data_IF_987201047309
#
_entry.id   IF_987201047309
#
_cell.length_a   1.000
_cell.length_b   1.000
_cell.length_c   1.000
_cell.angle_alpha   90.00
_cell.angle_beta   90.00
_cell.angle_gamma   90.00
#
_symmetry.space_group_name_H-M   'P 1'
#
loop_
_entity.id
_entity.type
_entity.pdbx_description
1 polymer ?
#
# COMPACT_ATOMS: atom_id res chain seq x y z
N UNK A 1 28.15 -14.60 -0.59
CA UNK A 1 28.27 -14.40 0.45
C UNK A 1 27.66 -14.75 1.59
N UNK A 2 27.61 -15.75 2.92
CA UNK A 2 27.28 -16.55 3.08
C UNK A 2 25.76 -15.39 3.91
N UNK A 3 26.41 -14.25 4.37
CA UNK A 3 25.69 -13.29 5.45
C UNK A 3 24.71 -12.78 4.51
N UNK A 4 24.09 -13.13 3.10
CA UNK A 4 23.68 -12.10 2.43
C UNK A 4 22.07 -12.36 2.54
N UNK A 5 21.83 -13.74 2.72
CA UNK A 5 20.61 -14.61 3.32
C UNK A 5 19.64 -13.88 4.64
N UNK A 6 20.47 -13.68 5.23
CA UNK A 6 20.43 -12.95 6.44
C UNK A 6 20.03 -11.01 5.90
N UNK A 7 21.30 -10.32 5.41
CA UNK A 7 20.88 -8.95 5.09
C UNK A 7 19.55 -8.98 3.85
N UNK A 8 19.46 -9.89 2.94
CA UNK A 8 17.86 -9.84 2.36
C UNK A 8 17.18 -10.08 3.05
N UNK A 9 17.41 -10.69 4.35
CA UNK A 9 15.68 -11.79 4.85
C UNK A 9 15.61 -12.59 4.48
N UNK A 10 15.98 -13.50 3.51
CA UNK A 10 15.38 -14.12 2.86
C UNK A 10 14.93 -15.58 3.75
N UNK A 11 14.28 -16.22 3.86
CA UNK A 11 14.07 -17.73 4.20
C UNK A 11 13.50 -18.52 3.36
N UNK A 12 14.46 -19.15 3.71
CA UNK A 12 14.90 -21.06 3.07
C UNK A 12 13.31 -21.54 2.85
N UNK A 13 12.73 -21.95 1.90
CA UNK A 13 11.65 -23.27 2.16
C UNK A 13 12.65 -24.65 1.76
N UNK A 14 13.10 -24.68 1.29
CA UNK A 14 14.31 -26.09 1.12
C UNK A 14 15.63 -25.97 1.27
N UNK A 15 15.99 -27.03 1.22
CA UNK A 15 17.86 -27.06 1.27
C UNK A 15 18.63 -26.50 1.97
N UNK A 16 19.78 -25.66 1.51
CA UNK A 16 20.53 -24.67 2.23
C UNK A 16 20.97 -23.86 1.29
N UNK A 17 21.70 -22.49 1.97
CA UNK A 17 22.14 -21.50 1.59
C UNK A 17 23.49 -21.77 0.96
N UNK A 18 24.48 -21.16 0.08
CA UNK A 18 25.54 -21.28 0.39
C UNK A 18 26.10 -20.66 1.48
N UNK A 19 27.61 -21.93 1.45
CA UNK A 19 28.55 -21.94 2.66
C UNK A 19 29.39 -21.31 2.58
N UNK A 20 30.41 -21.41 3.43
CA UNK A 20 31.77 -20.89 2.97
C UNK A 20 32.54 -21.90 2.78
N UNK A 21 31.90 -23.04 2.35
CA UNK A 21 33.13 -24.00 1.91
C UNK A 21 32.69 -24.36 -0.02
N UNK A 22 31.64 -23.57 -0.42
CA UNK A 22 31.14 -23.43 -1.37
C UNK A 22 32.10 -22.88 -1.88
N UNK A 23 32.42 -21.10 -1.35
CA UNK A 23 33.03 -20.21 -1.93
C UNK A 23 34.59 -20.61 -1.81
N UNK A 24 35.10 -21.41 -1.18
CA UNK A 24 36.63 -21.84 -1.13
C UNK A 24 36.88 -22.61 -2.09
N UNK A 25 35.83 -23.90 -2.52
CA UNK A 25 35.94 -24.51 -3.56
C UNK A 25 35.68 -23.78 -4.72
N UNK A 26 35.38 -22.94 -5.15
CA UNK A 26 34.68 -22.16 -6.15
C UNK A 26 33.43 -22.95 -6.88
N UNK A 27 33.04 -23.96 -5.64
CA UNK A 27 31.52 -24.65 -6.08
C UNK A 27 30.37 -24.01 -6.74
N UNK A 28 29.96 -24.70 -8.07
CA UNK A 28 28.93 -24.65 -8.96
C UNK A 28 27.63 -24.75 -8.20
N UNK A 29 27.78 -24.35 -7.52
CA UNK A 29 26.41 -24.13 -6.97
C UNK A 29 25.51 -22.87 -6.82
N UNK A 30 24.37 -22.73 -6.90
CA UNK A 30 23.14 -22.03 -7.35
C UNK A 30 21.81 -22.00 -6.07
N UNK A 31 21.06 -21.24 -5.84
CA UNK A 31 20.13 -20.56 -4.58
C UNK A 31 19.10 -20.14 -5.56
N UNK A 32 17.82 -20.36 -5.67
CA UNK A 32 16.77 -20.17 -6.29
C UNK A 32 15.54 -19.70 -5.67
N UNK A 33 14.88 -18.71 -6.49
CA UNK A 33 13.53 -18.83 -5.85
C UNK A 33 12.35 -19.71 -5.69
N UNK A 34 11.38 -19.60 -5.01
CA UNK A 34 10.50 -20.94 -5.20
C UNK A 34 9.75 -20.35 -6.49
N UNK A 35 9.14 -19.17 -6.45
CA UNK A 35 8.72 -18.94 -7.94
C UNK A 35 9.83 -19.59 -9.30
N UNK A 36 10.68 -19.32 -9.25
CA UNK A 36 11.64 -20.19 -10.26
C UNK A 36 12.04 -21.50 -10.32
N UNK A 37 11.72 -22.39 -8.71
CA UNK A 37 11.54 -23.62 -8.72
C UNK A 37 10.45 -24.24 -9.37
N UNK A 38 9.28 -23.40 -9.04
CA UNK A 38 7.66 -23.51 -9.85
C UNK A 38 7.95 -23.85 -11.64
N UNK A 39 8.70 -22.41 -12.22
CA UNK A 39 8.67 -22.60 -13.34
C UNK A 39 9.40 -23.61 -13.84
N UNK A 40 10.39 -24.09 -13.41
CA UNK A 40 11.77 -25.09 -13.87
C UNK A 40 11.30 -26.72 -13.21
N UNK A 41 10.29 -26.51 -12.53
CA UNK A 41 10.00 -28.13 -12.30
C UNK A 41 8.64 -27.53 -11.40
N UNK A 42 7.40 -28.30 -12.41
CA UNK A 42 6.30 -27.95 -12.36
C UNK A 42 6.17 -29.30 -10.59
N UNK A 43 5.59 -28.88 -9.71
CA UNK A 43 5.53 -29.49 -8.57
C UNK A 43 6.24 -29.05 -7.28
N UNK A 44 6.64 -30.07 -6.20
CA UNK A 44 6.90 -29.60 -5.20
C UNK A 44 8.53 -29.06 -5.33
N UNK A 45 8.47 -27.30 -4.56
CA UNK A 45 10.24 -26.41 -4.75
C UNK A 45 11.47 -27.52 -4.20
N UNK A 46 11.17 -28.38 -3.80
CA UNK A 46 11.79 -29.48 -2.55
C UNK A 46 12.67 -30.44 -3.79
N UNK A 47 11.88 -30.93 -4.59
CA UNK A 47 12.22 -31.81 -5.76
C UNK A 47 13.11 -31.50 -7.13
N UNK A 48 13.63 -30.01 -6.89
CA UNK A 48 14.56 -29.26 -7.59
C UNK A 48 15.86 -29.51 -6.96
N UNK A 49 16.36 -29.58 -5.86
CA UNK A 49 17.39 -29.62 -4.54
C UNK A 49 18.18 -31.06 -5.28
N UNK A 50 19.76 -30.54 -5.74
CA UNK A 50 20.50 -31.54 -6.10
C UNK A 50 20.44 -31.86 -7.68
N UNK A 51 19.47 -31.04 -8.66
CA UNK A 51 19.64 -31.10 -10.04
C UNK A 51 20.05 -30.35 -10.67
N UNK A 52 20.96 -30.02 -11.83
CA UNK A 52 21.64 -28.73 -12.41
C UNK A 52 20.89 -28.49 -13.63
N UNK A 53 20.62 -26.97 -13.50
CA UNK A 53 20.47 -26.29 -14.29
C UNK A 53 21.27 -25.44 -14.89
N UNK A 54 20.96 -24.49 -16.04
CA UNK A 54 22.24 -24.06 -16.87
C UNK A 54 21.90 -22.44 -16.44
N UNK A 55 22.69 -21.47 -16.19
CA UNK A 55 22.60 -20.26 -15.77
C UNK A 55 23.52 -19.94 -17.04
N UNK A 56 22.77 -19.55 -18.10
CA UNK A 56 23.43 -19.09 -19.59
C UNK A 56 23.99 -20.54 -20.13
N UNK A 57 25.29 -20.95 -20.44
CA UNK A 57 26.29 -21.77 -21.05
C UNK A 57 26.27 -22.54 -19.94
N UNK A 58 26.26 -22.24 -18.50
CA UNK A 58 27.13 -22.93 -17.09
C UNK A 58 26.47 -23.39 -16.49
N UNK A 59 26.48 -25.01 -16.25
CA UNK A 59 25.40 -25.74 -15.34
C UNK A 59 26.10 -25.58 -13.92
N UNK A 60 24.81 -25.51 -12.99
CA UNK A 60 25.02 -25.29 -11.78
C UNK A 60 24.12 -25.86 -11.18
N UNK A 61 24.21 -26.70 -9.81
CA UNK A 61 23.98 -27.62 -9.11
C UNK A 61 22.76 -26.30 -7.63
N UNK A 62 21.62 -26.70 -8.12
CA UNK A 62 20.80 -26.24 -7.15
C UNK A 62 20.91 -26.90 -5.62
N UNK A 63 21.30 -26.27 -4.75
CA UNK A 63 21.51 -26.18 -3.50
C UNK A 63 20.29 -26.09 -2.42
N UNK A 64 19.82 -24.98 -2.81
CA UNK A 64 18.71 -24.46 -2.14
C UNK A 64 17.25 -23.48 -2.84
N UNK A 65 16.53 -23.21 -2.05
CA UNK A 65 15.52 -22.52 -2.64
C UNK A 65 14.90 -21.75 -1.53
N UNK A 66 14.63 -20.86 -1.62
CA UNK A 66 13.96 -19.56 -1.07
C UNK A 66 12.98 -18.87 -1.25
N UNK A 67 12.14 -18.67 -0.29
CA UNK A 67 10.84 -18.22 -0.22
C UNK A 67 10.56 -17.03 -1.12
N UNK A 68 10.01 -16.36 -1.97
CA UNK A 68 9.81 -15.38 -2.23
C UNK A 68 8.39 -14.79 -1.98
N UNK A 69 8.33 -13.50 -1.69
CA UNK A 69 6.84 -12.80 -1.45
C UNK A 69 6.44 -12.91 -2.83
N UNK A 70 5.15 -12.76 -2.99
CA UNK A 70 4.65 -12.43 -4.34
C UNK A 70 5.05 -11.30 -4.97
N UNK A 71 5.44 -10.40 -3.94
CA UNK A 71 5.98 -9.08 -4.10
C UNK A 71 6.74 -8.40 -4.74
N UNK A 72 7.93 -9.31 -4.32
CA UNK A 72 9.46 -9.34 -4.92
C UNK A 72 9.63 -10.33 -6.09
N UNK A 73 9.69 -8.96 -6.98
CA UNK A 73 9.52 -9.55 -8.74
C UNK A 73 11.55 -9.70 -8.81
N UNK A 74 12.17 -9.62 -8.13
CA UNK A 74 13.78 -9.41 -8.09
C UNK A 74 14.03 -11.38 -8.22
N UNK A 75 14.12 -11.58 -9.21
CA UNK A 75 14.52 -13.43 -10.22
C UNK A 75 15.84 -13.25 -9.12
N UNK A 76 16.69 -13.01 -8.49
CA UNK A 76 17.90 -12.62 -7.77
C UNK A 76 18.36 -14.28 -7.43
N UNK A 77 19.29 -14.92 -8.33
CA UNK A 77 19.97 -16.30 -7.99
C UNK A 77 21.16 -16.48 -7.64
N UNK A 78 21.55 -16.51 -6.22
CA UNK A 78 22.80 -16.45 -5.36
C UNK A 78 23.77 -17.11 -5.81
N UNK A 79 24.24 -16.95 -6.22
CA UNK A 79 25.79 -18.15 -6.80
C UNK A 79 26.76 -17.63 -5.70
N UNK A 80 28.21 -18.61 -5.42
CA UNK A 80 29.09 -17.69 -4.75
C UNK A 80 30.03 -17.03 -5.30
N UNK A 81 30.22 -15.94 -4.88
CA UNK A 81 30.84 -14.55 -4.98
C UNK A 81 32.30 -15.62 -5.98
N UNK A 82 33.22 -16.20 -5.51
CA UNK A 82 34.44 -17.06 -6.04
C UNK A 82 34.07 -17.66 -7.47
N UNK A 83 32.91 -18.06 -7.37
CA UNK A 83 32.30 -18.97 -8.68
C UNK A 83 32.18 -18.12 -9.63
N UNK A 84 31.29 -16.89 -9.75
CA UNK A 84 30.86 -15.95 -10.03
C UNK A 84 32.62 -15.12 -10.66
N UNK A 85 33.51 -14.65 -9.90
CA UNK A 85 34.39 -14.27 -10.01
C UNK A 85 35.64 -15.15 -11.05
N UNK A 86 35.44 -16.23 -11.02
CA UNK A 86 36.22 -17.20 -11.92
C UNK A 86 35.55 -17.76 -13.08
N UNK A 87 34.17 -17.32 -13.18
CA UNK A 87 33.58 -17.51 -14.54
C UNK A 87 33.33 -16.84 -15.70
N UNK A 88 32.89 -15.45 -14.84
CA UNK A 88 32.09 -14.24 -15.71
C UNK A 88 33.54 -12.81 -15.78
N UNK A 89 33.88 -12.92 -14.16
CA UNK A 89 34.87 -11.69 -13.73
C UNK A 89 35.87 -11.82 -13.89
N UNK A 90 37.26 -11.89 -14.81
CA UNK A 90 38.78 -11.89 -14.26
C UNK A 90 39.27 -10.98 -13.69
N UNK A 91 38.40 -9.69 -13.26
CA UNK A 91 38.89 -8.54 -13.21
C UNK A 91 39.49 -8.45 -11.63
N UNK A 92 39.57 -7.78 -11.02
CA UNK A 92 40.19 -7.14 -9.39
C UNK A 92 38.95 -5.97 -9.04
N UNK A 93 37.81 -5.65 -10.16
CA UNK A 93 37.11 -4.79 -9.62
C UNK A 93 35.74 -5.50 -9.11
N UNK A 94 34.71 -4.30 -7.94
CA UNK A 94 34.12 -4.84 -7.27
C UNK A 94 33.08 -3.79 -8.00
N UNK A 95 32.16 -4.20 -8.62
CA UNK A 95 31.28 -3.30 -8.88
C UNK A 95 30.06 -2.98 -7.58
N UNK A 96 29.69 -3.50 -6.64
CA UNK A 96 28.89 -3.41 -5.87
C UNK A 96 29.07 -3.72 -4.31
N UNK A 97 29.26 -3.12 -3.11
CA UNK A 97 29.10 -4.06 -1.88
C UNK A 97 27.97 -3.46 -0.96
N UNK A 98 27.29 -4.69 -0.69
CA UNK A 98 26.36 -4.21 0.06
C UNK A 98 26.49 -4.82 1.32
N UNK A 99 26.23 -3.89 2.35
CA UNK A 99 26.33 -3.78 4.07
C UNK A 99 25.43 -3.66 5.26
N UNK A 100 25.08 -3.79 6.19
CA UNK A 100 24.28 -2.93 7.07
C UNK A 100 24.97 -2.35 8.02
N UNK A 101 24.41 -1.16 8.19
CA UNK A 101 24.93 -0.32 9.22
C UNK A 101 23.91 -0.49 10.40
N UNK A 102 24.73 -1.06 11.66
CA UNK A 102 24.32 -0.33 13.19
C UNK A 102 24.85 0.60 13.19
N UNK A 103 23.92 1.46 13.92
CA UNK A 103 23.93 2.75 14.31
C UNK A 103 23.13 3.82 14.69
N UNK A 104 22.92 4.35 13.15
CA UNK A 104 22.14 5.52 13.03
C UNK A 104 20.81 5.13 12.75
N UNK A 105 20.06 6.04 13.64
CA UNK A 105 18.49 5.63 14.16
C UNK A 105 17.64 7.11 13.08
N UNK A 106 18.36 7.91 13.06
CA UNK A 106 17.70 9.02 12.28
C UNK A 106 18.10 9.33 11.21
N UNK A 107 17.03 10.14 9.94
CA UNK A 107 17.52 10.53 8.94
C UNK A 107 18.60 11.08 8.66
N UNK A 108 18.92 12.33 9.91
CA UNK A 108 19.99 12.98 9.54
C UNK A 108 21.88 12.34 10.21
N UNK A 109 21.19 11.19 10.99
CA UNK A 109 22.49 10.29 10.92
C UNK A 109 22.75 9.50 9.89
N UNK A 110 22.38 9.12 9.43
CA UNK A 110 21.85 8.36 8.40
C UNK A 110 22.90 9.31 6.84
N UNK A 111 22.35 10.29 7.16
CA UNK A 111 22.77 11.03 5.97
C UNK A 111 24.62 12.00 6.16
N UNK A 112 24.81 12.44 7.61
CA UNK A 112 25.91 12.27 8.11
C UNK A 112 26.87 11.28 7.49
N UNK A 113 26.26 9.52 7.91
CA UNK A 113 26.84 8.58 7.37
C UNK A 113 27.63 8.80 6.06
N UNK A 114 26.14 8.51 5.21
CA UNK A 114 26.07 8.77 3.91
C UNK A 114 27.59 9.26 3.10
N UNK A 115 27.51 10.99 3.76
CA UNK A 115 28.27 12.18 3.28
C UNK A 115 29.61 11.40 4.24
N UNK A 116 30.16 10.90 4.95
CA UNK A 116 31.29 10.59 5.65
C UNK A 116 31.62 9.45 5.05
N UNK A 117 31.16 8.38 5.00
CA UNK A 117 31.57 7.11 4.08
C UNK A 117 32.00 7.28 2.55
N UNK A 118 30.81 8.07 1.87
CA UNK A 118 31.53 8.60 0.35
C UNK A 118 32.54 9.41 0.16
N UNK A 119 32.99 10.73 1.23
CA UNK A 119 33.90 11.17 1.26
C UNK A 119 35.44 10.45 1.58
N UNK A 120 35.37 9.05 2.47
CA UNK A 120 36.13 8.38 2.91
C UNK A 120 36.74 7.63 1.69
N UNK A 121 35.82 6.95 0.44
CA UNK A 121 35.92 6.09 -0.45
C UNK A 121 36.62 6.61 -1.73
N UNK A 122 35.68 8.18 -1.88
CA UNK A 122 36.56 8.98 -2.67
C UNK A 122 38.13 9.57 -2.79
N UNK A 123 37.83 9.55 -1.77
CA UNK A 123 39.48 9.86 -0.80
C UNK A 123 40.48 8.68 -0.87
N UNK A 124 40.14 7.37 -1.31
CA UNK A 124 40.96 6.23 -1.26
C UNK A 124 41.30 5.74 -2.97
N UNK A 125 40.13 6.30 -3.49
CA UNK A 125 40.21 6.07 -4.84
C UNK A 125 40.17 6.81 -5.63
N UNK A 126 41.45 8.04 -5.10
CA UNK A 126 41.36 9.82 -5.92
C UNK A 126 40.73 10.04 -6.68
N UNK A 127 39.17 9.73 -6.39
CA UNK A 127 38.01 10.67 -6.80
C UNK A 127 37.85 12.04 -6.40
N UNK A 128 37.75 13.17 -7.13
CA UNK A 128 37.61 14.54 -7.47
C UNK A 128 36.01 14.75 -6.07
N UNK A 129 36.36 15.23 -4.95
CA UNK A 129 35.57 15.80 -3.88
C UNK A 129 33.89 16.33 -4.51
N UNK A 130 34.03 16.61 -5.47
CA UNK A 130 33.13 17.38 -6.08
C UNK A 130 32.33 16.10 -7.24
N UNK A 131 32.94 15.33 -7.25
CA UNK A 131 32.58 14.25 -8.41
C UNK A 131 31.53 13.26 -8.08
N UNK A 132 30.06 13.75 -8.46
CA UNK A 132 29.25 12.99 -7.95
C UNK A 132 28.73 11.64 -8.50
N UNK A 133 29.20 11.49 -9.29
CA UNK A 133 29.48 10.16 -11.07
C UNK A 133 30.06 9.03 -10.56
N UNK A 134 31.27 9.39 -9.93
CA UNK A 134 32.42 8.34 -9.45
C UNK A 134 31.73 7.43 -8.69
N UNK A 135 31.37 7.36 -7.46
CA UNK A 135 30.48 6.64 -6.39
C UNK A 135 28.73 6.82 -6.14
N UNK A 136 28.02 5.42 -6.53
CA UNK A 136 26.76 5.59 -5.82
C UNK A 136 26.47 4.98 -4.85
N UNK A 137 26.06 6.08 -3.61
CA UNK A 137 25.64 4.89 -2.38
C UNK A 137 23.86 4.88 -2.50
N UNK A 138 23.69 3.94 -2.59
CA UNK A 138 21.71 3.96 -1.83
C UNK A 138 21.97 3.19 -0.36
N UNK A 139 20.79 4.04 0.30
CA UNK A 139 20.57 4.01 1.48
C UNK A 139 19.22 3.71 1.31
N UNK A 140 18.75 2.02 1.92
CA UNK A 140 17.44 1.57 1.57
C UNK A 140 16.72 2.48 2.79
N UNK A 141 17.48 3.23 3.68
CA UNK A 141 16.73 3.71 4.92
C UNK A 141 16.09 5.20 5.13
N UNK A 142 16.86 5.70 4.40
CA UNK A 142 16.77 7.36 3.54
C UNK A 142 15.67 7.47 2.52
N UNK A 143 15.88 6.15 1.35
CA UNK A 143 14.75 6.13 0.36
C UNK A 143 13.12 5.57 1.02
N UNK A 144 13.24 4.15 1.71
CA UNK A 144 12.21 4.46 2.71
C UNK A 144 11.47 5.25 3.55
N UNK A 145 12.55 6.34 4.04
CA UNK A 145 11.80 7.26 4.34
C UNK A 145 11.09 8.43 3.68
N UNK A 146 11.64 8.96 2.58
CA UNK A 146 11.52 9.53 1.54
C UNK A 146 10.01 8.80 0.81
N UNK A 147 9.89 7.71 0.66
CA UNK A 147 8.98 6.94 0.25
C UNK A 147 7.60 7.23 1.22
N UNK A 148 7.77 6.92 2.61
CA UNK A 148 6.99 7.03 3.33
C UNK A 148 6.39 8.39 4.10
N UNK A 149 7.12 9.22 3.94
CA UNK A 149 6.78 10.74 3.71
C UNK A 149 5.90 11.21 2.76
N UNK A 150 6.04 10.88 1.44
CA UNK A 150 5.66 11.38 0.32
C UNK A 150 4.02 10.17 0.44
N UNK A 151 4.31 8.59 0.99
CA UNK A 151 2.69 8.00 0.97
C UNK A 151 2.04 8.61 2.15
N UNK A 152 2.62 8.98 3.38
CA UNK A 152 1.76 10.19 4.08
C UNK A 152 1.11 11.42 3.78
N UNK A 153 1.67 11.97 2.60
CA UNK A 153 1.23 13.38 2.11
C UNK A 153 -0.20 13.04 1.53
N UNK A 154 0.24 12.08 0.50
CA UNK A 154 -0.60 11.70 -0.38
C UNK A 154 -1.91 11.26 0.91
N UNK A 155 -2.02 10.01 1.56
CA UNK A 155 -3.05 10.07 2.66
C UNK A 155 -3.69 11.11 3.06
N UNK A 156 -2.60 12.28 3.69
CA UNK A 156 -3.40 13.20 3.70
C UNK A 156 -4.42 14.48 2.86
N UNK A 157 -3.96 14.20 1.76
CA UNK A 157 -4.63 15.11 0.60
C UNK A 157 -5.88 14.21 0.54
N UNK A 158 -5.96 12.48 0.29
CA UNK A 158 -6.85 11.87 0.04
C UNK A 158 -8.29 12.25 1.45
N UNK A 159 -7.59 12.24 2.47
CA UNK A 159 -8.28 12.41 3.94
C UNK A 159 -9.22 14.10 3.96
N UNK A 160 -8.47 15.10 3.03
CA UNK A 160 -8.74 16.22 3.10
C UNK A 160 -9.84 16.50 1.67
N UNK A 161 -9.48 15.66 0.85
CA UNK A 161 -10.68 15.63 -0.21
C UNK A 161 -11.70 15.18 0.14
N UNK A 162 -11.57 13.67 1.10
CA UNK A 162 -12.77 12.83 1.00
C UNK A 162 -14.01 13.58 2.32
N UNK A 163 -13.74 14.41 2.96
CA UNK A 163 -14.11 14.91 4.01
C UNK A 163 -14.44 16.16 3.43
N UNK A 164 -13.74 17.08 2.19
CA UNK A 164 -14.18 18.43 1.84
C UNK A 164 -15.62 17.69 0.65
N UNK A 165 -15.41 16.58 0.03
CA UNK A 165 -16.66 15.61 -0.73
C UNK A 165 -17.60 15.37 0.41
N UNK A 166 -17.44 14.65 1.23
CA UNK A 166 -18.52 14.42 2.16
C UNK A 166 -19.34 15.20 3.05
N UNK A 167 -18.86 16.74 3.01
CA UNK A 167 -19.29 17.99 3.69
C UNK A 167 -20.25 18.70 2.85
N UNK A 168 -19.83 18.25 1.62
CA UNK A 168 -20.63 18.89 -0.03
C UNK A 168 -21.98 17.93 -0.14
N UNK A 169 -21.82 16.10 0.31
CA UNK A 169 -23.03 15.34 0.30
C UNK A 169 -23.66 15.73 1.79
N UNK A 170 -23.14 15.97 2.85
CA UNK A 170 -24.37 16.57 4.01
C UNK A 170 -25.08 18.15 3.15
N UNK A 171 -24.24 18.44 3.13
CA UNK A 171 -25.15 19.86 2.67
C UNK A 171 -26.41 19.78 1.36
N UNK A 172 -25.67 18.67 0.21
CA UNK A 172 -27.00 17.94 -0.51
C UNK A 172 -28.10 17.58 -0.10
N UNK A 173 -27.46 16.58 1.13
CA UNK A 173 -28.90 15.77 1.72
C UNK A 173 -29.49 16.81 2.60
N UNK A 174 -29.19 17.58 3.10
CA UNK A 174 -29.66 18.52 4.08
C UNK A 174 -30.69 19.52 3.30
N UNK A 175 -30.51 19.99 2.25
CA UNK A 175 -30.91 20.75 1.08
C UNK A 175 -32.47 20.37 0.61
N UNK A 176 -31.91 18.60 0.40
CA UNK A 176 -33.50 17.85 -0.25
C UNK A 176 -34.14 17.73 1.38
N UNK A 177 -34.01 17.76 1.89
CA UNK A 177 -34.56 17.53 3.42
C UNK A 177 -35.05 18.77 4.00
N UNK A 178 -34.66 19.81 3.55
CA UNK A 178 -35.43 21.41 3.95
C UNK A 178 -36.18 21.68 3.26
N UNK A 179 -36.28 21.27 2.05
CA UNK A 179 -37.71 20.94 0.80
C UNK A 179 -38.69 20.23 1.50
N UNK A 180 -37.88 18.86 1.99
CA UNK A 180 -39.20 17.78 2.02
C UNK A 180 -40.23 18.00 3.24
N UNK A 181 -39.20 18.95 4.50
CA UNK A 181 -39.88 19.13 5.41
C UNK A 181 -40.68 20.49 5.50
N UNK A 182 -40.72 21.37 4.42
CA UNK A 182 -41.47 22.67 4.30
C UNK A 182 -42.81 21.95 3.01
N UNK A 183 -42.81 20.88 2.32
CA UNK A 183 -43.56 20.25 1.92
C UNK A 183 -44.66 19.50 2.75
N UNK A 184 -44.27 19.07 4.31
CA UNK A 184 -44.46 18.13 4.91
C UNK A 184 -45.11 19.01 6.17
N UNK A 185 -44.66 20.58 5.96
CA UNK A 185 -45.18 21.07 7.24
C UNK A 185 -46.36 21.36 7.74
N UNK A 186 -47.39 21.06 6.63
CA UNK A 186 -48.86 20.42 7.04
C UNK A 186 -49.06 19.50 8.20
N UNK A 187 -48.43 18.23 7.60
CA UNK A 187 -48.73 17.06 8.36
C UNK A 187 -48.13 16.62 10.31
N UNK A 188 -46.90 17.83 9.55
CA UNK A 188 -46.12 17.87 11.19
C UNK A 188 -47.34 19.01 11.91
N UNK A 189 -47.57 19.40 11.45
CA UNK A 189 -48.69 21.01 12.11
C UNK A 189 -49.98 19.98 12.90
N UNK A 190 -50.67 19.02 12.19
CA UNK A 190 -51.42 18.08 11.98
C UNK A 190 -50.95 17.74 13.68
N UNK A 191 -49.80 16.28 13.69
CA UNK A 191 -49.28 15.55 14.29
C UNK A 191 -49.24 16.23 15.90
N UNK A 192 -48.48 17.55 15.65
CA UNK A 192 -48.27 19.05 17.19
C UNK A 192 -49.87 18.88 17.33
N UNK A 193 -50.76 19.07 16.69
CA UNK A 193 -51.93 19.83 17.52
C UNK A 193 -52.44 18.36 18.30
N UNK A 194 -52.04 16.96 17.48
CA UNK A 194 -53.00 15.83 18.16
C UNK A 194 -52.14 15.49 19.43
N UNK A 195 -51.06 16.30 19.74
CA UNK A 195 -50.10 16.09 20.95
C UNK A 195 -48.56 15.45 20.82
N UNK A 196 -48.25 15.07 19.30
CA UNK A 196 -46.98 14.76 18.98
C UNK A 196 -45.46 15.74 19.68
N UNK A 197 -44.57 15.03 20.66
CA UNK A 197 -43.77 15.58 20.94
C UNK A 197 -42.62 15.90 19.99
N UNK A 198 -42.23 17.19 19.79
CA UNK A 198 -41.07 18.02 18.62
C UNK A 198 -40.20 16.76 18.76
N UNK A 199 -39.75 16.22 19.66
CA UNK A 199 -38.69 14.81 19.66
C UNK A 199 -38.89 13.84 18.76
N UNK A 200 -40.21 13.78 18.77
CA UNK A 200 -40.95 12.33 17.66
C UNK A 200 -40.90 12.82 16.57
N UNK A 201 -41.10 13.82 15.80
CA UNK A 201 -40.49 14.48 14.58
C UNK A 201 -39.17 14.60 14.03
N UNK A 202 -38.54 15.12 15.10
CA UNK A 202 -37.31 14.95 15.56
C UNK A 202 -36.58 14.09 14.82
N UNK A 203 -36.72 12.64 15.72
CA UNK A 203 -36.15 11.26 15.51
C UNK A 203 -37.04 10.83 14.26
N UNK A 204 -38.22 11.30 13.70
CA UNK A 204 -38.69 10.84 12.29
C UNK A 204 -37.52 11.25 11.16
N UNK A 205 -37.41 12.50 11.49
CA UNK A 205 -36.75 13.38 9.99
C UNK A 205 -35.00 12.33 9.91
N UNK A 206 -34.45 11.91 11.42
CA UNK A 206 -33.36 12.16 11.46
C UNK A 206 -32.99 10.36 11.27
N UNK A 207 -33.76 9.70 11.72
CA UNK A 207 -34.00 8.31 10.85
C UNK A 207 -34.41 8.30 9.56
N UNK A 208 -35.06 9.42 8.91
CA UNK A 208 -35.48 9.35 7.29
C UNK A 208 -33.73 9.62 6.38
N UNK A 209 -33.27 10.67 6.98
CA UNK A 209 -31.95 11.40 6.68
C UNK A 209 -30.65 10.23 6.65
N UNK A 210 -30.85 9.37 7.49
CA UNK A 210 -29.95 8.42 8.18
C UNK A 210 -29.79 7.33 6.91
N UNK A 211 -31.83 6.55 6.75
CA UNK A 211 -31.82 5.84 5.45
C UNK A 211 -31.85 5.79 4.14
N UNK A 212 -31.88 7.24 3.79
CA UNK A 212 -31.24 7.86 2.86
C UNK A 212 -29.69 7.58 2.68
N UNK A 213 -29.11 8.26 3.64
CA UNK A 213 -27.56 8.66 3.81
C UNK A 213 -26.97 6.92 3.37
N UNK A 214 -27.85 6.10 4.17
CA UNK A 214 -27.43 4.69 4.30
C UNK A 214 -27.31 3.75 3.13
N UNK A 215 -28.62 3.76 2.08
CA UNK A 215 -29.01 3.54 1.22
C UNK A 215 -27.81 3.68 -0.03
N UNK A 216 -28.16 5.15 -0.66
CA UNK A 216 -27.12 5.72 -1.23
C UNK A 216 -25.36 5.61 -0.82
N UNK A 217 -25.05 5.81 0.16
CA UNK A 217 -23.71 5.45 0.65
C UNK A 217 -23.14 3.94 0.35
N UNK A 218 -24.15 2.77 0.64
CA UNK A 218 -23.89 1.62 0.66
C UNK A 218 -24.11 1.51 -1.24
N UNK A 219 -24.89 2.21 -1.91
CA UNK A 219 -24.88 1.81 -3.48
C UNK A 219 -23.42 2.46 -4.01
N UNK A 220 -23.01 3.69 -3.21
CA UNK A 220 -22.05 4.27 -3.50
C UNK A 220 -20.59 3.64 -3.63
N UNK A 221 -20.65 3.00 -2.17
CA UNK A 221 -19.24 1.89 -1.63
C UNK A 221 -18.94 0.70 -2.60
N UNK A 222 -20.74 0.14 -3.64
CA UNK A 222 -20.35 -0.67 -3.74
C UNK A 222 -19.86 -0.90 -5.21
N UNK A 223 -19.94 0.71 -6.10
CA UNK A 223 -19.79 1.56 -7.24
C UNK A 223 -18.35 1.41 -7.11
N UNK A 224 -17.65 1.70 -5.99
CA UNK A 224 -16.42 2.19 -5.52
C UNK A 224 -15.44 0.66 -5.39
N UNK A 225 -16.33 -0.41 -4.97
CA UNK A 225 -14.87 -1.61 -4.92
C UNK A 225 -15.17 -2.19 -6.00
N UNK A 226 -16.46 -2.18 -6.92
CA UNK A 226 -16.11 -2.61 -8.70
C UNK A 226 -15.19 -2.29 -9.28
N UNK A 227 -15.19 -0.24 -9.01
CA UNK A 227 -14.11 0.72 -9.13
C UNK A 227 -12.74 -0.35 -9.05
N UNK A 228 -12.78 -0.14 -7.85
CA UNK A 228 -11.02 -0.48 -7.29
C UNK A 228 -11.12 -2.12 -7.91
N UNK A 229 -12.25 -3.04 -8.39
CA UNK A 229 -11.64 -4.02 -8.71
C UNK A 229 -11.31 -4.46 -10.48
N UNK A 230 -12.11 -3.00 -10.93
CA UNK A 230 -11.59 -3.22 -12.11
C UNK A 230 -10.48 -2.74 -12.53
N UNK A 231 -9.77 -1.41 -11.92
CA UNK A 231 -8.28 -0.93 -11.52
C UNK A 231 -7.15 -1.79 -11.74
N UNK A 232 -7.91 -2.91 -10.48
CA UNK A 232 -6.81 -4.43 -10.10
C UNK A 232 -6.42 -5.03 -11.38
N UNK A 233 -7.54 -5.12 -12.27
CA UNK A 233 -7.61 -6.23 -13.33
C UNK A 233 -6.75 -5.40 -14.41
N UNK A 234 -6.77 -4.06 -14.41
CA UNK A 234 -6.71 -3.69 -15.84
C UNK A 234 -5.29 -2.82 -15.68
N UNK A 235 -4.76 -2.34 -14.97
CA UNK A 235 -3.89 -1.54 -14.44
C UNK A 235 -2.86 -2.22 -13.35
N UNK A 236 -3.20 -2.45 -12.21
CA UNK A 236 -2.14 -3.26 -11.05
C UNK A 236 -1.96 -5.04 -12.04
N UNK A 237 -2.54 -5.57 -12.68
CA UNK A 237 -1.99 -6.33 -13.27
C UNK A 237 -0.59 -6.28 -15.11
N UNK A 238 -1.18 -5.03 -15.11
CA UNK A 238 -0.12 -4.44 -16.45
C UNK A 238 1.17 -4.11 -15.65
N UNK A 239 2.19 -5.25 -15.39
CA UNK A 239 3.69 -4.98 -15.34
C UNK A 239 4.15 -3.78 -16.05
N UNK A 240 4.26 -2.09 -15.59
CA UNK A 240 4.82 -1.30 -16.60
C UNK A 240 6.27 -1.94 -17.16
N UNK A 241 6.43 -2.79 -18.07
CA UNK A 241 8.17 -2.58 -18.32
C UNK A 241 9.05 -2.07 -18.91
N UNK A 242 9.60 -0.79 -17.85
CA UNK A 242 10.67 -0.09 -17.85
C UNK A 242 11.73 -0.94 -18.50
N UNK A 243 12.04 -1.64 -18.84
CA UNK A 243 13.17 -2.50 -19.64
C UNK A 243 14.30 -3.07 -18.44
N UNK A 244 14.25 -2.99 -17.38
CA UNK A 244 14.73 -3.24 -16.14
C UNK A 244 13.85 -4.11 -15.09
N UNK A 245 12.95 -3.80 -14.76
CA UNK A 245 12.55 -4.33 -13.67
C UNK A 245 10.49 -4.01 -13.84
N UNK A 246 9.93 -5.18 -13.99
CA UNK A 246 8.80 -4.66 -13.92
C UNK A 246 7.97 -4.48 -12.60
N UNK A 247 7.52 -3.18 -12.75
CA UNK A 247 7.52 -2.98 -11.14
C UNK A 247 5.45 -3.05 -11.36
N UNK A 248 4.80 -3.75 -10.14
CA UNK A 248 3.04 -3.57 -10.37
C UNK A 248 2.64 -2.59 -9.13
N UNK A 249 2.76 -1.64 -9.72
CA UNK A 249 2.44 -0.15 -9.47
C UNK A 249 0.67 0.09 -8.16
N UNK A 250 -0.27 -1.26 -8.47
CA UNK A 250 -1.25 -1.00 -7.17
C UNK A 250 -1.35 -2.65 -7.26
N UNK A 251 -1.28 -2.92 -5.89
CA UNK A 251 -0.74 -3.90 -5.23
C UNK A 251 -2.58 -4.34 -4.60
N UNK A 252 -2.93 -5.72 -4.77
CA UNK A 252 -4.35 -5.73 -3.85
C UNK A 252 -4.93 -4.61 -3.33
N UNK A 253 -5.96 -3.40 -4.20
CA UNK A 253 -6.96 -2.76 -3.78
C UNK A 253 -8.69 -3.45 -3.06
N UNK A 254 -8.34 -4.79 -2.86
CA UNK A 254 -9.68 -5.27 -2.09
C UNK A 254 -9.90 -4.12 -0.65
N UNK A 255 -11.25 -3.81 -0.15
CA UNK A 255 -11.82 -3.49 0.50
C UNK A 255 -12.34 -4.21 1.49
N UNK A 256 -11.10 -4.54 2.87
CA UNK A 256 -11.08 -5.43 3.88
C UNK A 256 -12.55 -5.23 4.50
N UNK A 257 -13.40 -5.68 5.84
CA UNK A 257 -14.68 -5.66 6.22
C UNK A 257 -14.22 -4.56 7.38
N UNK A 258 -13.16 -4.26 8.09
CA UNK A 258 -12.49 -2.98 8.65
C UNK A 258 -13.01 -2.00 8.24
N UNK A 259 -12.45 -1.80 6.80
CA UNK A 259 -13.33 -0.29 6.53
C UNK A 259 -14.22 -0.53 6.13
N UNK A 260 -15.15 -1.46 5.82
CA UNK A 260 -16.62 -1.56 5.13
C UNK A 260 -17.36 -0.74 6.59
N UNK A 261 -16.50 -1.28 8.05
CA UNK A 261 -17.13 -1.20 9.35
C UNK A 261 -17.42 0.24 9.48
N UNK A 262 -15.65 0.85 9.02
CA UNK A 262 -15.47 2.52 9.58
C UNK A 262 -16.81 3.12 8.56
N UNK A 263 -16.60 3.14 7.43
CA UNK A 263 -17.23 3.20 6.27
C UNK A 263 -18.77 3.84 6.61
N UNK A 264 -19.42 2.33 7.63
CA UNK A 264 -21.11 2.57 7.95
C UNK A 264 -21.35 3.32 9.09
N UNK A 265 -20.11 3.24 9.72
CA UNK A 265 -20.30 4.03 11.09
C UNK A 265 -20.15 5.88 10.72
N UNK A 266 -19.27 6.20 9.32
CA UNK A 266 -18.94 7.51 8.95
C UNK A 266 -20.41 8.03 8.35
N UNK A 267 -21.17 7.03 7.35
CA UNK A 267 -22.33 7.18 6.81
C UNK A 267 -23.22 7.20 7.51
N UNK A 268 -23.21 7.00 8.67
CA UNK A 268 -24.76 7.08 10.00
C UNK A 268 -23.91 8.57 10.54
N UNK A 269 -23.06 8.93 11.01
CA UNK A 269 -22.49 10.30 11.85
C UNK A 269 -23.05 11.31 10.41
N UNK A 270 -22.44 11.19 8.76
CA UNK A 270 -22.89 11.79 7.60
C UNK A 270 -24.46 12.21 7.75
N UNK A 271 -25.48 11.35 7.64
CA UNK A 271 -26.52 10.98 7.83
C UNK A 271 -27.52 12.18 8.97
N UNK A 272 -26.87 11.81 10.19
CA UNK A 272 -27.07 12.47 11.71
C UNK A 272 -27.62 13.69 11.11
N UNK A 273 -26.17 14.60 11.10
CA UNK A 273 -25.30 15.88 10.27
C UNK A 273 -26.57 16.17 9.32
N UNK A 274 -26.53 15.64 8.64
CA UNK A 274 -27.61 16.48 7.06
C UNK A 274 -29.01 16.16 7.66
N UNK A 275 -29.31 15.24 8.85
CA UNK A 275 -30.42 15.60 9.18
C UNK A 275 -30.55 16.40 10.24
N UNK A 276 -29.74 16.80 10.84
CA UNK A 276 -29.99 17.76 12.15
C UNK A 276 -30.61 19.01 12.18
N UNK A 277 -30.23 19.76 10.87
CA UNK A 277 -30.57 21.26 10.73
C UNK A 277 -32.26 21.02 10.32
N UNK A 278 -32.64 20.28 9.01
CA UNK A 278 -33.99 20.18 8.86
C UNK A 278 -35.22 19.73 9.75
N UNK A 279 -34.14 19.10 10.67
CA UNK A 279 -34.96 18.40 11.46
C UNK A 279 -35.62 19.10 12.60
N UNK A 280 -34.09 20.20 13.13
CA UNK A 280 -34.72 21.22 14.10
C UNK A 280 -35.78 22.45 13.57
N UNK A 281 -35.62 22.46 12.32
CA UNK A 281 -36.57 23.73 12.28
C UNK A 281 -38.18 22.84 11.77
N UNK A 282 -38.29 21.45 11.34
CA UNK A 282 -39.40 20.96 11.55
C UNK A 282 -39.85 20.56 12.99
N UNK A 283 -39.15 20.57 13.87
CA UNK A 283 -39.63 20.75 15.05
C UNK A 283 -39.72 22.05 15.78
N UNK A 284 -39.60 23.00 15.64
CA UNK A 284 -40.21 24.36 15.70
C UNK A 284 -41.44 24.96 15.18
N UNK A 285 -41.89 24.23 14.26
CA UNK A 285 -43.49 24.48 13.29
C UNK A 285 -44.08 24.63 14.24
N UNK A 286 -44.90 26.02 14.53
CA UNK A 286 -46.21 25.93 15.39
C UNK A 286 -47.54 25.75 14.90
N UNK A 287 -47.80 24.89 15.34
CA UNK A 287 -49.24 23.73 14.46
C UNK A 287 -50.35 24.96 13.88
N UNK A 288 -50.42 26.27 14.56
CA UNK A 288 -51.49 27.66 14.11
C UNK A 288 -50.79 27.86 12.90
N UNK A 289 -49.62 28.21 12.76
CA UNK A 289 -49.02 28.72 11.45
C UNK A 289 -48.87 27.70 10.15
N UNK A 290 -48.68 26.22 10.74
CA UNK A 290 -48.84 25.23 9.99
C UNK A 290 -50.15 24.88 9.22
N UNK A 291 -51.11 25.29 10.50
CA UNK A 291 -52.89 24.72 9.69
C UNK A 291 -53.19 26.23 8.96
N UNK A 292 -52.50 27.21 8.73
CA UNK A 292 -53.41 28.63 8.07
C UNK A 292 -52.29 28.62 6.66
N UNK A 293 -50.94 27.94 6.73
CA UNK A 293 -50.45 27.70 5.37
C UNK A 293 -51.02 26.83 4.15
N UNK A 294 -52.35 27.80 3.35
CA UNK A 294 -52.91 27.25 2.21
C UNK A 294 -52.03 27.82 0.82
#
# INVERSE_FOLDING_TARGET
MPDYMEQQKLKLAAGRFINPADIRENGKVIVISAAQAKELLPGEPAGIIGKWINLGAIPFRVVGVYHTDERDYRRTTPVPYSTYKVIYDSSDKIESITFNVNGPQTLEQHQAFEKAYGSGIKRLHSIAPDDNRGIWINNGYTDNMQMNKASRLIRRALWILGILTLISGIVGVSNIMLITVKERTHEFGIRKAIGARPGEILKLIIAESITITAIFGYIGMFIGMVACQIMDKTVGQRAVDLGVEKIQMLVNPTVGLDIALEATLLLIIAGTLAGAIPAWKAARVKPIEALRAE
#
